data_IF_944219400318
#
_entry.id   IF_944219400318
#
_cell.length_a   1.000
_cell.length_b   1.000
_cell.length_c   1.000
_cell.angle_alpha   90.00
_cell.angle_beta   90.00
_cell.angle_gamma   90.00
#
_symmetry.space_group_name_H-M   'P 1'
#
loop_
_entity.id
_entity.type
_entity.pdbx_description
1 polymer ?
#
# COMPACT_ATOMS: atom_id res chain seq x y z
N UNK A 1 34.84 -15.18 22.03
CA UNK A 1 34.57 -14.92 23.39
C UNK A 1 33.27 -15.11 23.40
N UNK A 2 33.10 -16.03 24.24
CA UNK A 2 31.49 -16.58 24.71
C UNK A 2 30.91 -14.81 25.97
N UNK A 3 29.73 -15.39 25.72
CA UNK A 3 28.73 -14.27 27.12
C UNK A 3 27.61 -15.23 27.04
N UNK A 4 28.24 -16.44 27.81
CA UNK A 4 27.21 -16.81 28.75
C UNK A 4 26.68 -16.57 30.15
N UNK A 5 25.98 -15.61 30.20
CA UNK A 5 25.19 -15.73 31.65
C UNK A 5 23.85 -16.09 32.15
N UNK A 6 24.40 -17.31 33.05
CA UNK A 6 23.20 -18.34 33.77
C UNK A 6 23.21 -17.40 35.20
N UNK A 7 22.16 -16.65 35.36
CA UNK A 7 21.50 -16.77 36.70
C UNK A 7 20.42 -17.37 36.95
N UNK A 8 20.93 -18.31 38.30
CA UNK A 8 19.89 -19.06 38.73
C UNK A 8 19.45 -18.68 39.89
N UNK A 9 18.07 -18.67 40.36
CA UNK A 9 17.68 -18.47 41.28
C UNK A 9 16.30 -19.47 41.35
N UNK A 10 16.91 -20.38 42.66
CA UNK A 10 16.07 -21.13 42.76
C UNK A 10 15.03 -20.99 44.34
N UNK A 11 13.72 -20.48 43.63
CA UNK A 11 12.71 -19.74 44.26
C UNK A 11 11.59 -20.77 43.60
N UNK A 12 10.93 -21.70 44.40
CA UNK A 12 9.85 -22.73 44.56
C UNK A 12 8.66 -21.94 45.10
N UNK A 13 7.87 -21.18 44.13
CA UNK A 13 6.76 -20.41 44.19
C UNK A 13 5.90 -21.68 43.28
N UNK A 14 4.88 -22.15 43.43
CA UNK A 14 3.91 -22.73 42.69
C UNK A 14 3.19 -21.34 42.23
N UNK A 15 3.48 -20.94 41.08
CA UNK A 15 3.03 -19.79 40.25
C UNK A 15 2.27 -20.96 39.05
N UNK A 16 1.22 -21.40 38.50
CA UNK A 16 0.61 -21.31 37.49
C UNK A 16 1.74 -21.23 36.60
N UNK A 17 2.52 -21.93 35.57
CA UNK A 17 3.53 -21.19 34.72
C UNK A 17 2.17 -21.02 33.73
N UNK A 18 2.51 -19.54 33.47
CA UNK A 18 1.95 -18.67 32.77
C UNK A 18 2.63 -18.91 31.16
N UNK A 19 2.39 -19.88 30.20
CA UNK A 19 2.46 -20.17 29.21
C UNK A 19 2.74 -19.67 27.98
N UNK A 20 3.69 -18.96 27.82
CA UNK A 20 3.54 -18.88 26.12
C UNK A 20 3.75 -19.67 25.08
N UNK A 21 2.62 -19.39 24.25
CA UNK A 21 2.31 -20.32 22.91
C UNK A 21 3.14 -20.11 21.39
N UNK A 22 4.09 -20.63 20.81
CA UNK A 22 5.09 -19.67 19.50
C UNK A 22 4.73 -20.92 18.63
N UNK A 23 4.30 -20.13 17.63
CA UNK A 23 3.57 -21.20 15.98
C UNK A 23 4.81 -20.36 15.34
N UNK A 24 6.34 -20.70 14.53
CA UNK A 24 6.71 -20.37 13.37
C UNK A 24 5.98 -20.58 12.52
N UNK A 25 6.74 -20.08 11.08
CA UNK A 25 6.08 -20.10 9.87
C UNK A 25 7.11 -19.46 8.98
N UNK A 26 6.71 -19.97 7.84
CA UNK A 26 7.56 -19.12 6.81
C UNK A 26 7.93 -19.21 5.41
N UNK A 27 7.93 -19.11 4.39
CA UNK A 27 7.65 -19.59 3.59
C UNK A 27 9.42 -19.02 2.56
N UNK A 28 9.54 -20.09 1.58
CA UNK A 28 10.15 -19.25 0.23
C UNK A 28 9.88 -19.83 -0.78
N UNK A 29 10.05 -18.52 -1.28
CA UNK A 29 9.25 -17.80 -2.94
C UNK A 29 10.62 -17.45 -4.16
N UNK A 30 10.07 -17.91 -5.27
CA UNK A 30 10.91 -17.73 -6.17
C UNK A 30 10.23 -17.20 -7.36
N UNK A 31 10.14 -15.51 -7.81
CA UNK A 31 9.74 -15.10 -8.94
C UNK A 31 10.67 -14.54 -9.71
N UNK A 32 9.88 -14.92 -11.19
CA UNK A 32 10.70 -15.03 -12.67
C UNK A 32 9.47 -14.32 -12.87
N UNK A 33 10.07 -12.90 -13.70
CA UNK A 33 8.89 -11.97 -14.51
C UNK A 33 9.72 -11.65 -15.53
N UNK A 34 8.75 -11.19 -16.63
CA UNK A 34 9.03 -10.17 -18.16
C UNK A 34 7.98 -9.10 -18.09
N UNK A 35 8.66 -7.79 -18.66
CA UNK A 35 7.57 -7.32 -19.27
C UNK A 35 8.13 -6.56 -20.39
N UNK A 36 7.16 -5.97 -21.22
CA UNK A 36 7.46 -5.84 -22.69
C UNK A 36 8.43 -4.33 -23.22
N UNK A 37 8.49 -3.56 -21.56
CA UNK A 37 8.64 -1.90 -21.50
C UNK A 37 8.78 -1.68 -20.34
N UNK A 38 9.96 -0.65 -20.00
CA UNK A 38 9.85 0.26 -18.51
C UNK A 38 8.94 0.25 -17.90
N UNK A 39 9.08 0.43 -16.89
CA UNK A 39 7.57 0.84 -15.72
C UNK A 39 7.47 1.82 -14.27
N UNK A 40 7.07 2.10 -13.97
CA UNK A 40 6.67 2.73 -12.33
C UNK A 40 6.86 1.77 -11.60
N UNK A 41 8.24 0.93 -10.80
CA UNK A 41 7.76 0.06 -10.02
C UNK A 41 8.95 0.35 -9.01
N UNK A 42 8.84 -0.54 -7.57
CA UNK A 42 9.50 -0.61 -6.84
C UNK A 42 10.42 -2.62 -6.70
N UNK A 43 11.53 -2.59 -5.67
CA UNK A 43 11.53 -3.38 -5.20
C UNK A 43 12.35 -4.08 -6.32
N UNK A 44 12.95 -3.43 -7.53
CA UNK A 44 13.83 -4.18 -8.60
C UNK A 44 12.53 -4.82 -9.53
N UNK A 45 11.85 -4.34 -10.04
CA UNK A 45 10.61 -4.73 -10.63
C UNK A 45 9.29 -5.93 -10.26
N UNK A 46 9.42 -6.33 -8.94
CA UNK A 46 8.52 -7.32 -8.16
C UNK A 46 7.67 -6.47 -7.81
N UNK A 47 7.37 -5.43 -7.86
CA UNK A 47 6.51 -4.50 -7.29
C UNK A 47 6.12 -3.21 -8.56
N UNK A 48 5.24 -4.26 -9.53
CA UNK A 48 5.17 -3.43 -10.20
C UNK A 48 3.60 -2.60 -10.41
N UNK A 49 3.47 -1.44 -10.75
CA UNK A 49 2.59 -0.19 -10.79
C UNK A 49 2.21 0.01 -12.24
N UNK A 50 2.64 0.58 -13.02
CA UNK A 50 1.94 0.69 -14.35
C UNK A 50 3.19 1.24 -15.63
N UNK A 51 2.84 0.55 -16.82
CA UNK A 51 4.08 1.29 -17.57
C UNK A 51 4.21 2.75 -17.53
N UNK A 52 5.77 3.03 -17.92
CA UNK A 52 6.08 4.46 -18.06
C UNK A 52 5.67 4.95 -19.80
N UNK A 53 5.11 6.53 -19.12
CA UNK A 53 5.14 6.87 -21.14
C UNK A 53 6.14 6.77 -21.59
N UNK A 54 6.12 7.28 -23.02
CA UNK A 54 7.11 7.46 -24.25
C UNK A 54 8.41 8.52 -23.78
N UNK A 55 9.41 8.20 -23.98
CA UNK A 55 10.49 8.97 -23.69
C UNK A 55 11.69 8.63 -25.26
N UNK A 56 10.65 9.40 -26.25
CA UNK A 56 11.57 9.42 -27.76
C UNK A 56 12.39 10.03 -27.49
N UNK A 57 13.70 9.16 -28.39
CA UNK A 57 15.30 9.77 -28.99
C UNK A 57 14.64 10.85 -30.13
N UNK A 58 15.77 11.49 -30.57
CA UNK A 58 16.03 12.61 -31.49
C UNK A 58 15.93 11.33 -32.47
N UNK A 59 16.25 10.28 -32.22
CA UNK A 59 15.62 9.48 -33.65
C UNK A 59 14.40 8.82 -33.83
N UNK A 60 13.31 9.23 -32.84
CA UNK A 60 12.05 8.62 -32.74
C UNK A 60 12.07 7.56 -31.97
N UNK A 61 12.88 6.67 -31.46
CA UNK A 61 12.31 5.66 -30.24
C UNK A 61 12.23 5.93 -29.33
N UNK A 62 11.38 5.22 -29.07
CA UNK A 62 10.73 5.15 -27.68
C UNK A 62 12.10 4.44 -26.68
N UNK A 63 12.61 5.22 -25.51
CA UNK A 63 13.54 4.93 -24.35
C UNK A 63 13.26 4.02 -23.45
N UNK A 64 11.68 3.75 -23.41
CA UNK A 64 10.83 3.16 -22.25
C UNK A 64 10.41 2.22 -22.64
N UNK A 65 10.26 1.59 -24.12
CA UNK A 65 9.99 0.81 -24.82
C UNK A 65 10.90 -0.61 -24.83
N UNK A 66 11.41 -0.66 -23.79
CA UNK A 66 12.49 -1.93 -23.71
C UNK A 66 12.01 -2.60 -22.68
N UNK A 67 12.14 -4.11 -23.06
CA UNK A 67 11.61 -5.29 -22.30
C UNK A 67 12.76 -5.46 -21.17
N UNK A 68 11.67 -5.62 -19.73
CA UNK A 68 13.12 -6.25 -18.84
C UNK A 68 12.57 -7.27 -18.15
N UNK A 69 13.41 -8.11 -17.41
CA UNK A 69 13.12 -9.23 -16.53
C UNK A 69 14.10 -9.55 -15.71
N UNK A 70 13.64 -10.33 -14.56
CA UNK A 70 14.65 -10.91 -13.88
C UNK A 70 14.09 -12.24 -13.27
N UNK A 71 15.00 -12.88 -12.20
CA UNK A 71 14.46 -13.67 -11.41
C UNK A 71 15.34 -13.87 -9.86
N UNK A 72 14.13 -13.40 -9.10
CA UNK A 72 14.13 -13.26 -7.67
C UNK A 72 13.89 -14.18 -6.52
N UNK A 73 14.31 -13.84 -5.40
CA UNK A 73 13.47 -15.10 -4.17
C UNK A 73 13.44 -14.36 -2.95
N UNK A 74 13.86 -12.94 -3.08
CA UNK A 74 13.06 -11.64 -2.40
C UNK A 74 11.94 -11.82 -1.19
N UNK A 75 11.09 -12.57 -1.87
CA UNK A 75 9.67 -12.90 -1.42
C UNK A 75 9.80 -13.68 0.06
N UNK A 76 10.96 -14.24 0.25
CA UNK A 76 10.92 -15.47 1.23
C UNK A 76 10.92 -14.70 2.49
N UNK A 77 10.20 -15.23 3.55
CA UNK A 77 9.15 -15.11 4.66
C UNK A 77 9.64 -15.85 6.06
N UNK A 78 9.90 -15.00 6.65
CA UNK A 78 9.63 -15.80 8.17
C UNK A 78 8.82 -14.95 9.21
N UNK A 79 8.31 -15.56 9.98
CA UNK A 79 7.38 -15.22 11.12
C UNK A 79 7.03 -16.07 12.37
N UNK A 80 6.97 -15.03 12.96
CA UNK A 80 6.26 -16.29 14.67
C UNK A 80 4.82 -15.45 14.94
N UNK A 81 3.96 -16.46 15.36
CA UNK A 81 2.67 -15.89 16.43
C UNK A 81 3.09 -16.55 17.28
N UNK A 82 3.11 -15.33 18.74
CA UNK A 82 2.83 -16.03 20.08
C UNK A 82 1.54 -15.38 20.58
N UNK A 83 1.20 -16.72 21.13
CA UNK A 83 -0.03 -16.50 22.57
C UNK A 83 0.77 -16.63 23.41
N UNK A 84 0.30 -15.65 24.58
CA UNK A 84 0.58 -15.15 25.54
C UNK A 84 -0.80 -15.19 27.13
N UNK A 85 0.11 -14.80 28.17
CA UNK A 85 -0.78 -14.58 29.44
C UNK A 85 -1.67 -13.78 29.32
N UNK A 86 -3.21 -14.33 29.89
CA UNK A 86 -4.54 -13.11 29.96
C UNK A 86 -3.58 -12.14 30.47
N UNK A 87 -4.16 -10.76 30.11
CA UNK A 87 -4.00 -9.15 31.04
C UNK A 87 -5.33 -8.75 31.22
N UNK A 88 -5.87 -9.04 32.47
CA UNK A 88 -6.92 -9.11 33.38
C UNK A 88 -7.91 -9.93 32.21
N UNK A 89 -9.04 -9.56 31.64
CA UNK A 89 -10.10 -10.01 31.21
C UNK A 89 -9.47 -10.59 29.78
N UNK A 90 -8.24 -9.87 28.85
CA UNK A 90 -7.87 -9.84 27.58
C UNK A 90 -7.23 -11.01 27.08
N UNK A 91 -7.22 -11.75 26.14
CA UNK A 91 -6.60 -12.57 25.57
C UNK A 91 -5.58 -11.91 25.27
N UNK A 92 -4.01 -12.37 24.95
CA UNK A 92 -2.97 -11.62 24.77
C UNK A 92 -2.28 -12.10 23.21
N UNK A 93 -2.24 -11.72 22.15
CA UNK A 93 -1.62 -12.19 20.91
C UNK A 93 -0.09 -11.53 20.91
N UNK A 94 0.93 -11.76 20.06
CA UNK A 94 2.04 -11.24 18.84
C UNK A 94 2.50 -11.80 17.54
N UNK A 95 2.32 -11.02 17.05
CA UNK A 95 3.20 -10.93 15.60
C UNK A 95 4.11 -10.74 15.04
N UNK A 96 5.46 -11.07 14.80
CA UNK A 96 6.57 -10.57 14.17
C UNK A 96 6.82 -11.45 12.61
N UNK A 97 6.73 -10.58 11.85
CA UNK A 97 6.55 -11.17 10.55
C UNK A 97 7.45 -10.61 9.47
N UNK A 98 8.68 -11.06 8.74
CA UNK A 98 9.57 -10.59 8.47
C UNK A 98 9.74 -10.92 6.62
N UNK A 99 10.66 -10.21 5.53
CA UNK A 99 10.86 -10.39 4.58
C UNK A 99 12.27 -10.09 4.22
N UNK A 100 12.79 -9.76 2.86
CA UNK A 100 14.16 -9.74 2.76
C UNK A 100 13.72 -8.47 1.32
N UNK A 101 12.50 -7.99 1.11
CA UNK A 101 12.18 -6.96 0.40
C UNK A 101 12.70 -5.21 1.00
N UNK A 102 13.73 -5.11 1.52
CA UNK A 102 14.06 -3.60 1.73
C UNK A 102 14.15 -3.07 0.60
N UNK A 103 14.18 -1.70 0.85
CA UNK A 103 14.64 -0.93 -0.23
C UNK A 103 15.73 0.02 -0.22
N UNK A 104 16.80 0.28 -1.29
CA UNK A 104 17.73 0.63 -1.17
C UNK A 104 18.89 -0.15 -1.86
N UNK A 105 20.07 0.37 -2.37
CA UNK A 105 21.33 0.37 -2.81
C UNK A 105 22.06 -1.22 -2.64
N UNK A 106 21.25 -1.80 -1.15
CA UNK A 106 21.88 -2.79 -0.53
C UNK A 106 21.12 -4.32 -1.10
N UNK A 107 21.35 -4.88 -1.65
CA UNK A 107 20.42 -6.14 -1.81
C UNK A 107 20.50 -6.64 -0.91
N UNK A 108 18.86 -7.63 -0.63
CA UNK A 108 18.45 -8.62 0.02
C UNK A 108 18.26 -7.48 1.72
N UNK A 109 17.72 -6.73 1.94
CA UNK A 109 17.62 -5.86 2.82
C UNK A 109 16.44 -6.46 3.71
N UNK A 110 16.55 -6.67 4.99
CA UNK A 110 15.54 -7.40 5.87
C UNK A 110 14.65 -6.02 6.21
N UNK A 111 13.24 -6.87 6.42
CA UNK A 111 12.29 -5.37 6.33
C UNK A 111 11.34 -6.13 7.36
N UNK A 112 10.69 -5.48 8.34
CA UNK A 112 9.30 -5.54 8.72
C UNK A 112 8.66 -5.62 8.07
N UNK A 113 7.41 -6.94 8.56
CA UNK A 113 5.99 -7.07 7.75
C UNK A 113 4.64 -6.60 8.36
N UNK A 114 4.97 -7.18 9.76
CA UNK A 114 4.36 -7.05 10.51
C UNK A 114 4.93 -7.67 12.01
N UNK A 115 4.19 -6.36 13.19
CA UNK A 115 5.47 -6.09 14.49
C UNK A 115 4.25 -5.83 15.27
N UNK A 116 3.41 -6.55 15.59
CA UNK A 116 2.62 -6.01 16.66
C UNK A 116 2.03 -6.73 17.68
N UNK A 117 1.19 -6.44 18.99
CA UNK A 117 0.86 -7.17 19.97
C UNK A 117 -0.88 -6.76 19.95
N UNK A 118 -1.86 -7.60 20.48
CA UNK A 118 -3.19 -7.52 20.36
C UNK A 118 -3.57 -7.96 21.46
N UNK A 119 -4.59 -7.07 22.12
CA UNK A 119 -5.34 -7.39 23.26
C UNK A 119 -6.99 -7.52 22.72
N UNK A 120 -7.21 -8.70 23.15
CA UNK A 120 -8.84 -9.55 22.16
C UNK A 120 -9.84 -9.66 24.03
N UNK A 121 -10.90 -8.61 23.88
CA UNK A 121 -12.05 -9.57 25.04
C UNK A 121 -13.29 -9.95 24.14
N UNK A 122 -12.73 -10.52 23.28
CA UNK A 122 -14.06 -10.92 22.83
C UNK A 122 -15.09 -10.47 21.83
N UNK A 123 -15.78 -9.48 22.09
CA UNK A 123 -16.13 -8.59 21.02
C UNK A 123 -15.30 -7.58 20.97
N UNK A 124 -14.50 -7.14 21.45
CA UNK A 124 -13.80 -5.77 21.51
C UNK A 124 -12.07 -6.35 21.18
N UNK A 125 -11.44 -5.64 20.32
CA UNK A 125 -10.27 -5.74 20.61
C UNK A 125 -8.67 -4.79 20.08
N UNK A 126 -8.04 -4.57 21.07
CA UNK A 126 -6.87 -3.46 20.51
C UNK A 126 -5.97 -4.12 20.11
N UNK A 127 -5.29 -3.47 18.90
CA UNK A 127 -4.17 -3.72 17.99
C UNK A 127 -3.48 -2.82 18.07
N UNK A 128 -1.86 -2.75 18.24
CA UNK A 128 -0.94 -1.65 18.70
C UNK A 128 0.70 -2.33 17.80
N UNK A 129 0.84 -1.74 16.95
CA UNK A 129 2.02 -1.60 16.05
C UNK A 129 2.08 -1.88 14.87
N UNK A 130 3.03 -2.60 13.95
CA UNK A 130 2.97 -2.65 12.55
C UNK A 130 2.22 -3.46 12.04
N UNK A 131 0.96 -3.24 11.04
CA UNK A 131 0.36 -4.10 10.55
C UNK A 131 -0.20 -3.61 9.15
N UNK A 132 -0.55 -4.23 8.28
CA UNK A 132 -1.78 -3.84 6.64
C UNK A 132 -2.45 -2.42 7.58
N UNK A 133 -2.65 -1.33 6.36
CA UNK A 133 -3.12 -0.74 7.13
C UNK A 133 -4.68 -0.52 6.57
N UNK A 134 -6.02 0.12 7.41
CA UNK A 134 -7.16 -0.48 7.08
C UNK A 134 -8.02 -0.35 5.64
N UNK A 135 -7.38 0.49 4.73
CA UNK A 135 -7.56 1.02 3.26
C UNK A 135 -7.26 -0.50 2.94
N UNK A 136 -6.23 -1.33 3.44
CA UNK A 136 -6.02 -2.49 2.67
C UNK A 136 -6.85 -3.25 3.07
N UNK A 137 -6.93 -3.40 4.37
CA UNK A 137 -8.71 -4.46 4.83
C UNK A 137 -8.31 -6.04 4.82
N UNK A 138 -9.25 -6.40 5.18
CA UNK A 138 -9.77 -8.00 5.25
C UNK A 138 -9.98 -8.01 3.84
N UNK A 139 -10.28 -7.22 2.62
CA UNK A 139 -10.51 -7.56 1.21
C UNK A 139 -9.75 -6.71 0.28
N UNK A 140 -8.63 -8.11 -0.20
CA UNK A 140 -8.10 -7.73 -1.22
C UNK A 140 -7.84 -9.01 -2.17
N UNK A 141 -7.43 -8.39 -3.61
CA UNK A 141 -7.02 -9.74 -4.58
C UNK A 141 -6.44 -10.73 -4.61
N UNK A 142 -6.99 -12.03 -4.87
CA UNK A 142 -5.80 -13.05 -4.86
C UNK A 142 -5.33 -13.22 -6.09
N UNK A 143 -4.18 -12.35 -6.57
CA UNK A 143 -3.12 -12.92 -7.47
C UNK A 143 -1.73 -13.30 -7.06
N UNK A 144 -0.89 -13.54 -7.68
CA UNK A 144 0.45 -13.76 -8.13
C UNK A 144 1.45 -12.59 -7.47
N UNK A 145 0.96 -11.68 -8.43
CA UNK A 145 1.83 -10.39 -8.56
C UNK A 145 1.43 -9.73 -7.44
N UNK A 146 3.22 -9.26 -6.77
CA UNK A 146 3.54 -8.82 -5.27
C UNK A 146 2.78 -7.47 -5.24
N UNK A 147 2.48 -7.13 -6.30
CA UNK A 147 2.01 -5.23 -6.16
C UNK A 147 0.09 -6.02 -5.07
N UNK A 148 -0.03 -6.71 -5.37
CA UNK A 148 -1.37 -7.16 -4.66
C UNK A 148 -2.48 -6.51 -5.26
N UNK A 149 -2.67 -5.82 -6.20
CA UNK A 149 -3.96 -5.05 -7.02
C UNK A 149 -3.29 -3.48 -6.98
N UNK A 150 -2.12 -3.06 -6.27
CA UNK A 150 -2.04 -1.55 -6.53
C UNK A 150 -1.38 -1.78 -7.79
N UNK A 151 -1.81 -0.24 -8.36
CA UNK A 151 -2.38 1.16 -7.70
C UNK A 151 -3.76 1.05 -7.37
N UNK A 152 -4.20 0.19 -7.72
CA UNK A 152 -5.83 -0.02 -8.03
C UNK A 152 -6.46 -0.07 -6.31
N UNK A 153 -5.47 -1.19 -5.33
CA UNK A 153 -6.10 -1.40 -4.10
C UNK A 153 -4.36 -0.25 -3.32
N UNK A 154 -5.40 -0.33 -2.35
CA UNK A 154 -4.18 0.70 -1.40
C UNK A 154 -3.75 -0.12 -0.74
N UNK A 155 -2.26 -0.21 -1.27
CA UNK A 155 -1.30 -0.84 -0.16
C UNK A 155 -0.32 -0.24 0.08
N UNK A 156 -0.03 -0.55 1.63
CA UNK A 156 0.37 -0.17 2.74
C UNK A 156 0.07 -1.21 3.97
N UNK A 157 1.68 -0.99 4.44
CA UNK A 157 1.70 -1.45 6.12
C UNK A 157 2.24 -0.40 6.81
N UNK A 158 1.61 0.05 8.18
CA UNK A 158 1.82 1.26 8.72
C UNK A 158 2.07 0.74 10.26
N UNK A 159 2.45 1.42 11.55
CA UNK A 159 2.43 1.51 12.54
C UNK A 159 0.96 2.23 12.89
N UNK A 160 0.39 1.59 13.97
CA UNK A 160 -1.19 1.81 14.01
C UNK A 160 -1.73 1.48 15.25
N UNK A 161 -2.70 2.75 16.13
CA UNK A 161 -3.24 1.73 17.07
C UNK A 161 -4.91 1.88 16.87
N UNK A 162 -5.12 0.24 16.54
CA UNK A 162 -6.40 0.06 15.81
C UNK A 162 -7.40 -0.64 17.03
N UNK A 163 -8.32 0.11 17.10
CA UNK A 163 -9.98 -0.66 18.07
C UNK A 163 -10.59 -1.32 16.75
N UNK A 164 -11.11 -2.32 17.30
CA UNK A 164 -12.08 -3.25 16.50
C UNK A 164 -13.49 -3.87 17.62
N UNK A 165 -14.69 -3.45 17.22
CA UNK A 165 -15.72 -3.75 18.16
C UNK A 165 -16.57 -4.63 17.20
N UNK A 166 -17.18 -5.92 17.61
CA UNK A 166 -17.72 -6.67 16.70
C UNK A 166 -18.93 -7.12 18.05
N UNK A 167 -19.78 -6.77 16.95
CA UNK A 167 -21.66 -7.23 17.76
C UNK A 167 -22.36 -8.09 16.50
N UNK A 168 -22.93 -9.13 16.86
CA UNK A 168 -23.52 -10.06 15.58
C UNK A 168 -22.67 -10.01 14.18
N UNK A 169 -22.97 -9.75 13.54
CA UNK A 169 -22.27 -9.53 12.30
C UNK A 169 -21.78 -8.44 11.57
N UNK A 170 -21.71 -7.14 12.44
CA UNK A 170 -21.28 -6.00 12.01
C UNK A 170 -20.01 -5.97 12.84
N UNK A 171 -19.07 -5.41 12.02
CA UNK A 171 -17.62 -5.05 13.04
C UNK A 171 -17.11 -3.36 12.56
N UNK A 172 -17.01 -3.06 13.68
CA UNK A 172 -16.40 -1.53 13.30
C UNK A 172 -15.67 -1.51 13.79
N UNK A 173 -14.66 -0.69 13.03
CA UNK A 173 -12.91 -0.67 12.79
C UNK A 173 -12.74 0.89 13.54
N UNK A 174 -12.23 1.31 13.74
CA UNK A 174 -11.02 2.72 14.60
C UNK A 174 -10.14 2.50 14.62
N UNK A 175 -9.16 3.57 13.52
CA UNK A 175 -7.89 3.36 13.93
C UNK A 175 -7.18 5.00 13.74
N UNK A 176 -6.05 4.86 14.66
CA UNK A 176 -4.81 6.31 14.51
C UNK A 176 -3.97 5.43 13.64
N UNK A 177 -2.90 5.92 12.55
CA UNK A 177 -2.01 5.49 11.44
C UNK A 177 -0.88 6.16 11.62
N UNK A 178 0.58 5.64 11.17
CA UNK A 178 1.63 7.16 11.30
C UNK A 178 2.31 5.97 10.03
N UNK A 179 3.25 6.79 9.28
CA UNK A 179 3.93 6.24 8.11
C UNK A 179 5.29 6.02 8.70
N UNK A 180 5.36 4.91 8.03
CA UNK A 180 6.64 4.36 8.45
C UNK A 180 7.56 3.53 6.82
N UNK A 181 7.30 2.73 6.33
CA UNK A 181 7.60 1.73 4.70
C UNK A 181 6.95 2.60 4.11
N UNK A 182 5.99 3.21 4.19
CA UNK A 182 4.81 3.91 2.96
C UNK A 182 4.73 5.40 3.08
N UNK A 183 5.05 6.27 2.28
CA UNK A 183 5.20 7.72 2.77
C UNK A 183 4.60 8.31 1.90
N UNK A 184 4.38 9.34 2.33
CA UNK A 184 3.61 10.57 1.60
C UNK A 184 5.03 10.89 0.38
N UNK A 185 3.94 11.67 -0.67
CA UNK A 185 4.61 12.26 -1.23
C UNK A 185 4.98 13.85 -1.20
N UNK A 186 5.77 14.36 -1.37
CA UNK A 186 6.15 16.18 -0.76
C UNK A 186 7.35 16.48 -1.54
N UNK A 187 6.98 18.31 -1.75
CA UNK A 187 8.35 18.76 -2.50
C UNK A 187 9.85 18.00 -1.88
N UNK A 188 10.63 18.04 -3.11
CA UNK A 188 12.46 17.54 -2.93
C UNK A 188 13.16 18.55 -1.96
N UNK A 189 12.99 19.93 -2.67
CA UNK A 189 13.29 22.01 -2.23
C UNK A 189 12.27 22.53 -1.33
N UNK A 190 12.88 23.33 -0.51
CA UNK A 190 11.96 24.27 -0.19
C UNK A 190 11.53 25.48 -1.16
N UNK A 191 11.91 25.57 -2.45
CA UNK A 191 11.81 26.74 -2.71
C UNK A 191 10.35 26.66 -3.32
N UNK A 192 9.69 28.11 -3.61
CA UNK A 192 8.25 28.10 -4.21
C UNK A 192 8.45 27.92 -5.56
N UNK A 193 6.96 26.67 -5.46
CA UNK A 193 6.99 26.01 -7.21
C UNK A 193 7.58 25.15 -7.68
N UNK A 194 8.39 24.37 -6.24
CA UNK A 194 8.96 23.31 -6.65
C UNK A 194 7.94 22.34 -6.96
N UNK A 195 8.15 21.19 -7.86
CA UNK A 195 7.31 20.47 -8.47
C UNK A 195 7.94 19.29 -8.54
N UNK A 196 9.29 19.07 -8.27
CA UNK A 196 10.09 17.86 -8.43
C UNK A 196 10.08 17.20 -6.95
N UNK A 197 9.61 16.07 -6.52
CA UNK A 197 9.32 15.30 -5.47
C UNK A 197 9.75 14.44 -4.81
N UNK A 198 9.94 14.30 -3.36
CA UNK A 198 10.57 12.79 -2.91
C UNK A 198 9.30 12.63 -2.13
N UNK A 199 9.60 11.29 -0.95
CA UNK A 199 9.21 9.88 -0.33
C UNK A 199 9.29 11.05 0.60
N UNK A 200 8.38 11.12 1.87
CA UNK A 200 9.26 11.44 3.57
C UNK A 200 8.47 11.28 4.65
N UNK A 201 9.47 10.58 5.60
CA UNK A 201 8.47 10.74 6.93
C UNK A 201 8.09 12.01 7.02
N UNK A 202 8.72 13.00 6.69
CA UNK A 202 8.72 14.12 7.99
C UNK A 202 7.71 14.86 7.15
N UNK A 203 7.01 14.94 6.34
CA UNK A 203 5.70 15.62 6.08
C UNK A 203 5.12 14.86 6.73
N UNK A 204 4.74 13.84 7.39
CA UNK A 204 3.54 13.47 8.26
C UNK A 204 4.28 13.60 9.72
N UNK A 205 5.24 13.68 10.29
CA UNK A 205 5.98 14.25 11.50
C UNK A 205 5.81 15.49 11.92
N UNK A 206 5.76 16.12 10.66
CA UNK A 206 5.81 17.64 10.59
C UNK A 206 4.94 18.30 11.12
N UNK A 207 3.03 17.66 10.53
CA UNK A 207 1.89 17.56 10.43
C UNK A 207 1.29 17.41 12.46
N UNK A 208 2.30 16.44 12.69
CA UNK A 208 1.73 16.17 14.44
C UNK A 208 0.39 15.35 14.53
N UNK A 209 -0.30 15.26 12.95
CA UNK A 209 -1.64 14.53 13.21
C UNK A 209 -1.66 13.25 12.80
N UNK A 210 -1.84 12.05 13.22
CA UNK A 210 -1.93 10.63 12.66
C UNK A 210 -3.13 10.60 11.55
N UNK A 211 -3.07 9.51 10.58
CA UNK A 211 -3.98 9.31 9.54
C UNK A 211 -5.21 8.45 10.26
N UNK A 212 -6.73 9.23 10.20
CA UNK A 212 -7.79 8.37 10.76
C UNK A 212 -8.54 7.39 9.66
N UNK A 213 -8.76 6.27 10.28
CA UNK A 213 -9.74 5.59 9.75
C UNK A 213 -10.76 5.36 10.44
N UNK A 214 -12.17 5.62 10.18
CA UNK A 214 -13.55 5.08 10.36
C UNK A 214 -14.05 3.55 9.75
N UNK A 215 -14.83 2.59 10.03
CA UNK A 215 -14.98 1.21 8.94
C UNK A 215 -15.93 1.25 9.72
N UNK A 216 -16.88 0.20 8.84
CA UNK A 216 -17.93 -0.89 9.45
C UNK A 216 -17.89 -1.98 8.04
N UNK A 217 -17.78 -3.16 8.40
CA UNK A 217 -18.11 -4.24 7.92
C UNK A 217 -19.11 -5.29 8.50
N UNK A 218 -20.36 -5.81 7.35
CA UNK A 218 -20.69 -6.70 7.93
C UNK A 218 -20.35 -8.06 7.20
N UNK A 219 -20.24 -9.28 8.34
CA UNK A 219 -19.60 -10.45 7.67
C UNK A 219 -20.99 -11.69 8.17
N UNK A 220 -20.95 -12.43 7.21
CA UNK A 220 -22.39 -13.40 7.89
C UNK A 220 -21.89 -14.57 6.71
N UNK A 221 -21.73 -15.65 6.87
CA UNK A 221 -21.88 -16.90 5.60
C UNK A 221 -20.78 -17.03 4.39
N UNK A 222 -19.59 -16.11 4.65
CA UNK A 222 -18.88 -16.05 3.86
C UNK A 222 -19.02 -14.95 2.67
N UNK A 223 -19.93 -14.06 3.29
CA UNK A 223 -20.28 -12.82 3.12
C UNK A 223 -19.23 -11.56 4.26
N UNK A 224 -18.00 -11.01 3.13
CA UNK A 224 -17.87 -9.66 4.11
C UNK A 224 -18.13 -8.60 2.93
N UNK A 225 -18.80 -7.70 3.23
CA UNK A 225 -19.55 -6.00 2.77
C UNK A 225 -18.90 -5.24 3.87
N UNK A 226 -18.82 -4.14 3.33
CA UNK A 226 -18.62 -2.88 4.40
C UNK A 226 -17.85 -1.51 3.32
N UNK A 227 -17.38 -0.76 3.89
CA UNK A 227 -17.52 0.54 3.90
C UNK A 227 -16.71 1.39 4.98
N UNK A 228 -15.50 2.39 4.53
CA UNK A 228 -14.91 3.04 5.21
C UNK A 228 -14.59 4.43 5.01
N UNK A 229 -14.23 5.20 6.10
CA UNK A 229 -13.82 6.87 5.84
C UNK A 229 -12.05 6.64 5.93
N UNK A 230 -11.77 7.39 5.68
CA UNK A 230 -9.72 7.99 5.89
C UNK A 230 -9.84 9.44 6.21
N UNK A 231 -8.93 9.82 6.59
CA UNK A 231 -8.61 11.04 6.69
C UNK A 231 -7.25 11.01 7.01
N UNK A 232 -6.29 12.06 6.12
CA UNK A 232 -4.45 12.32 6.39
C UNK A 232 -4.29 13.71 6.20
N UNK A 233 -3.63 14.10 7.22
CA UNK A 233 -2.96 15.43 7.00
C UNK A 233 -1.59 15.21 6.91
N UNK A 234 -1.18 16.15 5.92
CA UNK A 234 0.96 16.05 6.06
C UNK A 234 0.91 18.10 5.98
N UNK A 235 2.10 18.24 6.04
CA UNK A 235 3.06 19.60 6.19
C UNK A 235 4.04 18.87 5.26
N UNK A 236 4.01 19.94 3.84
CA UNK A 236 4.78 19.58 2.34
C UNK A 236 6.23 20.41 3.10
N UNK A 237 5.61 21.62 3.47
CA UNK A 237 6.93 22.38 4.28
C UNK A 237 6.56 23.45 5.20
N UNK A 238 7.84 23.75 6.18
CA UNK A 238 7.76 24.14 7.54
C UNK A 238 8.50 25.44 7.08
N UNK A 239 9.18 25.63 5.95
CA UNK A 239 10.28 26.80 5.51
C UNK A 239 9.90 26.98 4.34
N UNK A 240 10.27 28.34 3.68
CA UNK A 240 10.11 28.85 2.15
C UNK A 240 11.43 29.51 1.95
N UNK A 241 12.49 28.70 0.79
CA UNK A 241 13.58 29.56 0.61
C UNK A 241 13.57 30.47 -0.81
N UNK A 242 13.20 31.77 -0.61
CA UNK A 242 13.00 33.01 -1.42
C UNK A 242 14.22 33.08 -2.29
N UNK A 243 14.52 33.87 -3.24
CA UNK A 243 15.57 34.70 -3.50
C UNK A 243 16.57 35.42 -2.27
N UNK A 244 15.28 36.02 -1.61
CA UNK A 244 16.17 36.86 -1.29
C UNK A 244 16.16 36.33 0.84
N UNK A 245 15.23 35.58 1.11
CA UNK A 245 15.66 35.21 2.15
C UNK A 245 14.64 33.43 2.75
N UNK A 246 15.13 32.52 3.67
CA UNK A 246 14.02 31.94 4.25
C UNK A 246 12.88 32.03 5.15
N UNK A 247 12.01 31.67 4.99
CA UNK A 247 10.48 32.64 5.98
C UNK A 247 10.40 31.31 6.38
N UNK A 248 9.63 31.18 8.09
CA UNK A 248 8.54 29.91 8.26
C UNK A 248 7.34 30.53 7.56
N UNK A 249 7.04 28.92 7.20
CA UNK A 249 5.24 28.77 6.59
C UNK A 249 4.92 27.49 7.47
N UNK A 250 3.71 27.69 7.23
CA UNK A 250 2.90 26.71 8.39
C UNK A 250 2.11 25.90 6.75
N UNK A 251 2.35 25.59 6.50
CA UNK A 251 1.51 24.83 5.15
C UNK A 251 1.10 23.31 5.30
N UNK A 252 -0.28 23.15 4.70
CA UNK A 252 -1.17 21.83 4.79
C UNK A 252 -1.78 21.31 3.97
N UNK A 253 -1.63 20.30 3.39
CA UNK A 253 -2.72 19.29 2.91
C UNK A 253 -3.42 18.31 3.82
N UNK A 254 -4.36 18.50 3.27
CA UNK A 254 -5.81 17.33 3.68
C UNK A 254 -6.42 16.91 3.38
N UNK A 255 -6.36 15.41 2.83
CA UNK A 255 -7.42 14.72 2.19
C UNK A 255 -8.33 13.49 3.04
N UNK A 256 -9.83 13.49 2.29
CA UNK A 256 -10.59 12.50 2.97
C UNK A 256 -10.78 11.70 2.00
N UNK A 257 -10.46 10.04 2.05
CA UNK A 257 -11.15 9.38 1.37
C UNK A 257 -12.15 8.70 1.44
N UNK A 258 -12.70 7.84 1.00
CA UNK A 258 -13.87 6.89 1.05
C UNK A 258 -13.54 5.52 0.15
N UNK A 259 -13.83 4.31 0.73
CA UNK A 259 -13.93 2.82 -0.04
C UNK A 259 -15.19 2.19 0.56
N UNK A 260 -15.61 1.31 -0.41
CA UNK A 260 -16.42 0.48 -0.01
C UNK A 260 -15.88 -1.06 -0.79
N UNK A 261 -16.27 -2.04 -0.06
CA UNK A 261 -15.60 -3.68 -0.41
C UNK A 261 -16.51 -4.66 -0.44
N UNK A 262 -16.49 -6.01 -1.30
CA UNK A 262 -17.46 -6.71 -1.00
C UNK A 262 -16.33 -8.10 -1.44
N UNK A 263 -16.47 -8.92 -0.36
CA UNK A 263 -15.94 -10.38 -0.52
C UNK A 263 -17.00 -11.27 -0.41
N UNK A 264 -17.09 -12.27 -1.21
CA UNK A 264 -18.02 -13.70 -1.26
C UNK A 264 -16.79 -15.16 -1.64
N UNK A 265 -17.33 -15.80 -0.68
CA UNK A 265 -16.19 -17.23 -0.83
C UNK A 265 -18.02 -18.21 -0.97
N UNK A 266 -18.16 -18.98 -1.79
CA UNK A 266 -18.78 -20.15 -1.39
C UNK A 266 -18.21 -21.17 -2.46
N UNK A 267 -18.38 -22.68 -1.18
CA UNK A 267 -17.60 -23.81 -2.27
C UNK A 267 -16.24 -23.30 -2.70
N UNK A 268 -16.32 -23.32 -3.99
CA UNK A 268 -14.51 -23.01 -4.50
C UNK A 268 -14.72 -21.87 -5.44
N UNK A 269 -15.86 -21.17 -5.35
CA UNK A 269 -16.04 -19.54 -5.76
C UNK A 269 -15.10 -18.52 -4.75
N UNK A 270 -14.53 -17.97 -5.13
CA UNK A 270 -14.27 -16.55 -4.43
C UNK A 270 -14.36 -15.03 -5.58
N UNK A 271 -15.20 -14.40 -5.27
CA UNK A 271 -15.59 -13.09 -6.10
C UNK A 271 -15.32 -12.10 -4.70
N UNK A 272 -14.50 -11.15 -5.41
CA UNK A 272 -14.41 -9.93 -4.41
C UNK A 272 -14.03 -8.59 -5.14
N UNK A 273 -14.30 -7.99 -4.69
CA UNK A 273 -14.22 -6.03 -5.38
C UNK A 273 -14.26 -5.06 -4.55
N UNK A 274 -13.48 -4.02 -4.60
CA UNK A 274 -13.16 -2.46 -3.84
C UNK A 274 -13.39 -1.40 -4.43
N UNK A 275 -13.82 -0.46 -4.15
CA UNK A 275 -13.91 0.73 -4.74
C UNK A 275 -13.35 2.09 -4.34
N UNK A 276 -12.42 2.71 -3.99
CA UNK A 276 -11.53 3.48 -3.41
C UNK A 276 -11.91 5.43 -4.44
N UNK A 277 -12.25 6.01 -3.70
CA UNK A 277 -12.26 7.69 -3.74
C UNK A 277 -11.34 8.19 -2.97
N UNK A 278 -9.98 8.21 -3.59
CA UNK A 278 -8.90 8.82 -3.48
C UNK A 278 -8.66 10.35 -2.86
N UNK A 279 -8.38 11.02 -2.29
CA UNK A 279 -7.58 11.84 -2.29
C UNK A 279 -6.08 11.83 -1.36
N UNK A 280 -5.20 12.04 -1.77
CA UNK A 280 -3.80 12.50 -1.53
C UNK A 280 -3.56 10.99 -0.98
N UNK A 281 -3.92 9.80 -1.54
CA UNK A 281 -3.46 8.58 -1.02
C UNK A 281 -1.68 7.97 -1.22
N UNK A 282 -0.78 8.77 -2.17
CA UNK A 282 0.60 8.15 -2.07
C UNK A 282 0.79 7.38 -1.20
N UNK A 283 0.89 7.30 0.09
CA UNK A 283 1.76 6.49 0.88
C UNK A 283 1.14 5.49 0.86
N UNK A 284 0.10 4.80 0.32
CA UNK A 284 -1.00 3.31 0.08
C UNK A 284 -0.85 3.00 -1.44
N UNK A 285 0.64 3.59 -1.86
CA UNK A 285 0.99 3.10 -3.11
C UNK A 285 0.16 3.20 -4.27
N UNK A 286 -1.04 4.38 -4.27
CA UNK A 286 -1.61 4.67 -5.32
C UNK A 286 -1.11 5.69 -5.99
N UNK A 287 -1.81 6.24 -7.45
CA UNK A 287 -1.88 7.41 -8.10
C UNK A 287 -2.51 8.80 -7.16
N UNK A 288 -1.97 9.78 -7.05
CA UNK A 288 -2.59 10.69 -6.56
C UNK A 288 -1.56 11.54 -6.45
N UNK A 289 -1.80 12.73 -5.51
CA UNK A 289 -1.07 13.63 -4.93
C UNK A 289 -1.79 15.26 -4.84
N UNK A 290 -1.15 16.13 -4.67
CA UNK A 290 -1.67 17.71 -4.54
C UNK A 290 -1.35 18.69 -5.72
N UNK A 291 -1.76 19.48 -6.13
CA UNK A 291 -1.42 20.94 -6.70
C UNK A 291 -1.92 22.05 -5.80
N UNK A 292 -0.16 22.78 -6.70
CA UNK A 292 -0.42 24.16 -5.59
C UNK A 292 -1.37 25.70 -6.22
N UNK A 293 -2.52 25.56 -5.52
CA UNK A 293 -2.97 26.88 -5.75
C UNK A 293 -2.94 28.36 -5.52
N UNK A 294 -1.67 28.65 -4.84
CA UNK A 294 -1.18 29.84 -4.81
C UNK A 294 -0.18 29.81 -3.93
N UNK A 295 0.99 31.14 -4.40
CA UNK A 295 2.14 31.18 -4.01
C UNK A 295 2.35 32.65 -3.41
N UNK A 296 2.54 32.64 -2.03
CA UNK A 296 2.63 34.45 -1.74
C UNK A 296 3.89 35.33 -1.91
N UNK A 297 4.10 36.14 -2.82
CA UNK A 297 5.17 36.94 -3.39
C UNK A 297 5.93 37.09 -2.24
N UNK A 298 6.20 37.18 -1.28
CA UNK A 298 6.80 37.71 -0.28
C UNK A 298 7.39 36.60 0.51
N UNK A 299 6.35 35.87 1.26
CA UNK A 299 6.99 34.44 1.93
C UNK A 299 7.28 33.31 1.25
N UNK A 300 6.78 32.94 -0.13
CA UNK A 300 6.64 32.31 -0.84
C UNK A 300 5.91 30.92 0.06
N UNK A 301 4.86 31.52 0.48
CA UNK A 301 4.12 29.96 1.67
C UNK A 301 3.24 29.81 0.64
N UNK A 302 3.02 28.72 0.24
CA UNK A 302 2.10 27.88 -0.62
C UNK A 302 0.62 27.31 -0.33
N UNK A 303 -0.47 27.58 -0.55
CA UNK A 303 -1.83 26.58 -0.42
C UNK A 303 -2.12 25.79 -1.67
N UNK A 304 -2.67 24.70 -1.19
CA UNK A 304 -2.59 23.47 -1.63
C UNK A 304 -4.03 22.95 -2.19
N UNK A 305 -4.61 21.99 -3.46
CA UNK A 305 -5.67 21.27 -3.14
C UNK A 305 -5.36 20.02 -3.63
N UNK A 306 -5.60 18.93 -3.16
CA UNK A 306 -5.74 17.05 -3.13
C UNK A 306 -5.97 17.03 -4.63
N UNK A 307 -5.26 16.42 -5.10
CA UNK A 307 -6.03 15.34 -6.33
C UNK A 307 -6.85 14.07 -6.01
N UNK A 308 -7.70 13.89 -6.55
CA UNK A 308 -8.41 12.92 -6.23
C UNK A 308 -8.65 12.15 -7.82
N UNK A 309 -8.59 10.53 -7.05
CA UNK A 309 -8.57 9.51 -8.30
C UNK A 309 -9.86 8.79 -7.52
N UNK A 310 -10.31 7.84 -8.68
CA UNK A 310 -11.43 6.68 -8.40
C UNK A 310 -10.39 5.62 -9.24
N UNK A 311 -10.75 4.52 -8.02
CA UNK A 311 -10.23 3.25 -8.12
C UNK A 311 -11.00 2.40 -8.21
N UNK A 312 -11.03 1.20 -8.91
CA UNK A 312 -12.00 0.11 -8.68
C UNK A 312 -11.13 -1.26 -8.96
N UNK A 313 -10.97 -2.06 -8.49
CA UNK A 313 -11.21 -3.24 -8.81
C UNK A 313 -12.01 -4.71 -8.73
N UNK A 314 -12.02 -6.09 -9.56
CA UNK A 314 -12.54 -6.91 -9.34
C UNK A 314 -11.45 -8.04 -9.57
N UNK A 315 -12.02 -9.02 -8.65
CA UNK A 315 -11.18 -10.52 -8.73
C UNK A 315 -12.24 -11.36 -8.26
N UNK A 316 -11.72 -12.42 -9.22
CA UNK A 316 -13.29 -14.05 -9.49
C UNK A 316 -11.66 -14.70 -9.31
N UNK A 317 -12.06 -15.94 -8.22
CA UNK A 317 -11.38 -17.28 -8.46
C UNK A 317 -12.26 -18.38 -8.21
N UNK A 318 -12.03 -19.69 -8.84
CA UNK A 318 -12.21 -20.71 -8.98
C UNK A 318 -10.89 -22.15 -8.51
N UNK A 319 -11.83 -22.88 -7.19
CA UNK A 319 -10.92 -24.35 -7.39
C UNK A 319 -10.15 -24.11 -6.19
N UNK A 320 -9.50 -25.15 -5.96
CA UNK A 320 -8.60 -25.30 -4.48
C UNK A 320 -7.08 -25.59 -5.31
N UNK A 321 -7.17 -26.66 -5.90
CA UNK A 321 -5.76 -27.66 -6.12
C UNK A 321 -5.62 -26.81 -7.64
N UNK A 322 -6.40 -26.78 -8.57
CA UNK A 322 -6.08 -25.90 -9.60
C UNK A 322 -6.79 -24.85 -9.48
N UNK A 323 -6.41 -23.73 -9.72
CA UNK A 323 -7.52 -22.66 -9.30
C UNK A 323 -7.09 -20.98 -10.27
N UNK A 324 -7.65 -21.45 -11.04
CA UNK A 324 -7.27 -19.93 -12.59
C UNK A 324 -7.89 -18.92 -11.69
N UNK A 325 -8.02 -17.77 -11.92
CA UNK A 325 -8.75 -16.58 -11.29
C UNK A 325 -8.09 -15.41 -12.18
N UNK A 326 -9.16 -14.52 -12.38
CA UNK A 326 -9.12 -12.88 -13.13
C UNK A 326 -9.09 -11.93 -12.31
N UNK A 327 -8.34 -10.87 -12.64
CA UNK A 327 -8.36 -9.73 -12.20
C UNK A 327 -8.53 -8.54 -13.20
N UNK A 328 -9.59 -7.81 -12.42
CA UNK A 328 -9.15 -6.27 -13.23
C UNK A 328 -9.12 -5.12 -12.33
N UNK A 329 -8.18 -3.96 -12.93
CA UNK A 329 -8.63 -2.94 -12.18
C UNK A 329 -9.19 -2.14 -13.00
N UNK A 330 -9.22 -0.53 -12.76
CA UNK A 330 -9.58 0.35 -13.36
C UNK A 330 -9.16 1.94 -12.35
N UNK A 331 -8.74 2.84 -13.18
CA UNK A 331 -7.76 4.01 -12.04
C UNK A 331 -8.56 4.92 -12.91
N UNK A 332 -9.24 6.36 -12.76
CA UNK A 332 -9.49 7.45 -13.13
C UNK A 332 -9.08 8.68 -12.04
N UNK A 333 -7.76 9.69 -12.86
CA UNK A 333 -7.47 10.52 -12.63
C UNK A 333 -8.59 11.85 -12.60
N UNK A 334 -9.07 12.19 -11.23
CA UNK A 334 -10.47 13.22 -11.55
C UNK A 334 -9.83 14.74 -11.22
N UNK A 335 -8.51 15.03 -11.12
CA UNK A 335 -8.31 16.56 -11.14
C UNK A 335 -8.37 16.37 -9.32
N UNK A 336 -8.41 17.96 -9.07
CA UNK A 336 -7.89 18.29 -7.80
C UNK A 336 -9.62 19.30 -8.21
N UNK A 337 -10.15 19.92 -6.79
CA UNK A 337 -11.30 20.57 -6.50
C UNK A 337 -11.25 21.98 -7.17
N UNK A 338 -9.87 22.75 -6.38
CA UNK A 338 -9.51 24.02 -6.95
C UNK A 338 -8.42 23.91 -8.20
N UNK A 339 -8.27 24.84 -8.86
CA UNK A 339 -7.35 25.29 -10.06
C UNK A 339 -5.52 24.86 -9.57
N UNK A 340 -5.11 24.84 -10.37
CA UNK A 340 -3.71 24.53 -9.39
C UNK A 340 -2.75 24.85 -10.75
N UNK A 341 -2.72 26.57 -10.99
CA UNK A 341 -1.49 27.27 -11.53
C UNK A 341 -0.22 26.91 -11.97
N UNK A 342 0.52 26.36 -10.39
CA UNK A 342 1.66 26.16 -10.44
C UNK A 342 2.22 25.14 -10.12
N UNK A 343 1.63 23.97 -11.04
CA UNK A 343 1.51 22.50 -10.84
C UNK A 343 0.75 21.53 -9.76
N UNK A 344 1.44 20.51 -9.92
CA UNK A 344 1.03 19.37 -9.26
C UNK A 344 2.30 18.70 -8.42
N UNK A 345 2.23 18.13 -7.33
CA UNK A 345 3.25 17.19 -6.49
C UNK A 345 2.62 15.60 -6.33
N UNK A 346 3.36 14.61 -6.53
CA UNK A 346 2.53 13.28 -6.40
C UNK A 346 3.36 12.21 -7.15
N UNK A 347 2.25 11.32 -7.43
CA UNK A 347 2.41 9.86 -8.14
C UNK A 347 1.94 9.88 -8.91
N UNK A 348 2.06 9.67 -10.48
CA UNK A 348 1.37 9.17 -11.75
C UNK A 348 0.76 10.63 -11.84
N UNK A 349 0.67 11.83 -11.68
CA UNK A 349 -0.10 13.09 -11.26
C UNK A 349 -0.02 13.56 -13.41
N UNK A 350 0.42 12.56 -13.97
CA UNK A 350 0.42 13.02 -15.45
C UNK A 350 -0.62 11.83 -16.15
N UNK A 351 -0.70 10.93 -15.64
CA UNK A 351 -1.90 9.83 -15.59
C UNK A 351 -2.91 10.45 -16.07
N UNK A 352 -4.06 10.25 -16.82
CA UNK A 352 -5.38 10.30 -16.77
C UNK A 352 -5.94 8.69 -16.28
N UNK A 353 -5.65 8.05 -16.74
CA UNK A 353 -6.44 6.67 -16.14
C UNK A 353 -5.31 5.43 -16.55
N UNK A 354 -5.76 4.37 -15.87
CA UNK A 354 -4.73 3.41 -15.65
C UNK A 354 -6.06 2.00 -15.96
N UNK A 355 -6.06 0.80 -16.61
CA UNK A 355 -6.82 -0.40 -16.81
C UNK A 355 -5.87 -1.66 -16.78
N UNK A 356 -5.83 -2.59 -15.99
CA UNK A 356 -5.25 -3.87 -15.74
C UNK A 356 -6.13 -5.23 -16.17
N UNK A 357 -5.80 -5.80 -16.77
CA UNK A 357 -6.37 -7.15 -16.95
C UNK A 357 -5.99 -8.29 -16.46
N UNK A 358 -5.53 -9.44 -15.52
CA UNK A 358 -5.01 -10.55 -15.53
C UNK A 358 -5.38 -11.72 -15.56
N UNK A 359 -5.28 -12.42 -15.72
CA UNK A 359 -5.17 -14.06 -15.88
C UNK A 359 -4.27 -14.79 -15.25
N UNK A 360 -4.47 -15.96 -14.51
CA UNK A 360 -3.52 -16.44 -13.76
C UNK A 360 -3.76 -17.78 -13.09
N UNK A 361 -2.81 -18.69 -13.84
CA UNK A 361 -3.63 -20.27 -13.05
C UNK A 361 -2.56 -20.45 -12.07
N UNK A 362 -3.12 -21.27 -10.50
CA UNK A 362 -1.78 -22.06 -9.88
C UNK A 362 -2.73 -23.53 -9.47
N UNK A 363 -1.59 -23.96 -9.21
CA UNK A 363 -1.27 -25.43 -8.70
C UNK A 363 -1.77 -25.17 -7.70
N UNK A 364 -2.22 -25.50 -6.56
CA UNK A 364 -2.11 -26.02 -4.92
C UNK A 364 -1.61 -27.42 -4.47
N UNK A 365 -0.94 -27.84 -3.91
CA UNK A 365 -0.48 -28.99 -2.82
C UNK A 365 0.00 -28.58 -1.69
N UNK A 366 -0.18 -29.92 -0.62
CA UNK A 366 -0.34 -28.74 0.71
C UNK A 366 1.72 -28.68 0.58
N UNK A 367 1.74 -27.58 1.06
CA UNK A 367 3.17 -26.77 1.63
C UNK A 367 3.48 -26.02 0.53
N UNK A 368 2.84 -26.32 -0.68
CA UNK A 368 3.72 -25.93 -2.66
C UNK A 368 2.61 -25.35 -3.31
N UNK A 369 2.98 -24.32 -3.84
CA UNK A 369 2.05 -23.57 -4.76
C UNK A 369 3.16 -23.14 -5.91
N UNK A 370 2.29 -23.82 -7.19
CA UNK A 370 3.14 -22.86 -8.49
C UNK A 370 2.67 -22.31 -9.30
N UNK A 371 2.88 -20.89 -9.99
CA UNK A 371 1.69 -20.64 -10.64
C UNK A 371 2.48 -19.64 -11.89
N UNK A 372 1.50 -19.22 -12.58
CA UNK A 372 1.21 -18.53 -13.50
C UNK A 372 0.39 -17.14 -13.87
N UNK A 373 1.37 -16.65 -14.31
CA UNK A 373 0.09 -15.00 -14.38
C UNK A 373 0.24 -14.16 -15.77
N UNK A 374 -0.67 -13.25 -16.26
CA UNK A 374 -0.24 -13.08 -17.67
C UNK A 374 -1.22 -11.46 -17.05
N UNK A 375 -0.69 -10.34 -17.26
CA UNK A 375 -1.18 -9.03 -16.84
C UNK A 375 -0.99 -8.31 -18.28
N UNK A 376 -2.28 -7.87 -18.71
CA UNK A 376 -2.24 -6.22 -19.90
C UNK A 376 -2.52 -5.38 -18.67
N UNK A 377 -2.07 -4.44 -19.14
CA UNK A 377 -1.42 -2.95 -18.74
C UNK A 377 -1.65 -2.01 -19.01
N UNK A 378 -2.48 -0.90 -19.40
CA UNK A 378 -2.38 0.32 -20.37
C UNK A 378 -2.66 1.43 -19.25
N UNK A 379 -1.90 2.24 -19.25
CA UNK A 379 -1.56 3.88 -19.03
C UNK A 379 -2.20 4.57 -20.09
N UNK A 380 -3.35 5.66 -19.71
CA UNK A 380 -3.06 6.95 -20.69
C UNK A 380 -2.50 7.85 -19.80
N UNK A 381 -2.09 8.41 -20.58
CA UNK A 381 -1.02 9.88 -20.54
C UNK A 381 -1.81 10.79 -20.42
N UNK A 382 -1.85 12.41 -20.07
CA UNK A 382 -2.44 13.19 -20.45
C UNK A 382 -1.89 13.90 -21.03
N UNK A 383 -1.96 14.16 -22.61
CA UNK A 383 -1.68 15.20 -23.41
C UNK A 383 -1.50 16.73 -23.17
N UNK A 384 -3.14 16.81 -22.78
CA UNK A 384 -3.03 18.25 -22.30
C UNK A 384 -4.17 18.28 -20.54
N UNK A 385 -4.12 19.44 -20.24
CA UNK A 385 -4.77 19.41 -18.66
C UNK A 385 -5.55 20.75 -18.54
N UNK A 386 -6.46 20.87 -17.73
CA UNK A 386 -7.44 21.81 -17.22
C UNK A 386 -6.73 22.16 -16.52
N UNK A 387 -6.94 23.74 -15.81
CA UNK A 387 -6.90 24.25 -14.77
C UNK A 387 -6.83 23.85 -13.34
N UNK A 388 -7.08 22.75 -13.38
CA UNK A 388 -7.14 21.77 -11.89
C UNK A 388 -6.46 20.30 -11.90
N UNK A 389 -5.39 20.17 -13.26
CA UNK A 389 -4.95 19.26 -13.52
C UNK A 389 -5.30 18.14 -13.99
N UNK A 390 -6.59 17.98 -14.44
CA UNK A 390 -7.50 16.45 -14.97
C UNK A 390 -7.28 16.65 -16.67
N UNK A 391 -6.35 15.31 -17.23
CA UNK A 391 -6.24 15.28 -18.62
C UNK A 391 -7.53 15.82 -19.45
N UNK A 392 -7.37 16.51 -20.56
CA UNK A 392 -8.35 16.95 -21.57
C UNK A 392 -8.25 15.72 -22.22
N UNK A 393 -7.03 15.50 -22.73
CA UNK A 393 -6.75 14.64 -24.11
C UNK A 393 -5.20 13.72 -23.17
N UNK A 394 -5.45 12.13 -24.10
CA UNK A 394 -4.49 11.61 -23.69
C UNK A 394 -4.13 10.20 -24.58
N UNK A 395 -3.17 9.80 -24.28
CA UNK A 395 -2.67 8.63 -25.43
C UNK A 395 -2.33 7.75 -24.36
N UNK A 396 -2.16 6.34 -25.04
CA UNK A 396 -2.29 4.95 -24.21
C UNK A 396 -0.56 4.64 -24.50
N UNK A 397 -0.41 4.28 -23.16
CA UNK A 397 0.68 3.30 -23.42
C UNK A 397 0.34 1.72 -22.70
N UNK A 398 1.23 0.30 -23.45
CA UNK A 398 0.83 -0.85 -23.62
C UNK A 398 2.18 -1.61 -22.32
N UNK A 399 1.48 -2.22 -21.69
CA UNK A 399 2.44 -2.76 -20.88
C UNK A 399 1.70 -4.60 -21.09
N UNK A 400 3.17 -5.86 -21.45
CA UNK A 400 2.47 -6.90 -21.69
C UNK A 400 3.06 -7.50 -19.97
N UNK A 401 2.68 -8.48 -19.18
CA UNK A 401 3.89 -8.61 -17.91
C UNK A 401 3.08 -10.45 -17.91
N UNK A 402 4.15 -11.07 -17.56
CA UNK A 402 4.44 -12.43 -17.27
C UNK A 402 5.26 -12.73 -15.99
N UNK A 403 4.60 -13.55 -15.07
CA UNK A 403 5.22 -13.64 -13.61
C UNK A 403 4.80 -15.50 -13.08
N UNK A 404 5.77 -15.63 -13.14
CA UNK A 404 5.90 -17.24 -12.81
C UNK A 404 6.45 -17.55 -11.53
N UNK A 405 5.68 -18.31 -10.58
CA UNK A 405 6.19 -18.63 -9.20
C UNK A 405 5.98 -20.00 -8.61
N UNK A 406 7.32 -20.24 -7.94
CA UNK A 406 7.17 -21.45 -7.05
C UNK A 406 7.53 -21.21 -5.40
N UNK A 407 6.76 -21.56 -4.44
CA UNK A 407 6.23 -21.19 -3.48
C UNK A 407 6.16 -22.50 -2.45
N UNK A 408 7.19 -22.33 -1.87
CA UNK A 408 7.37 -23.60 -0.58
C UNK A 408 6.74 -22.54 0.79
N UNK A 409 6.09 -23.20 1.83
CA UNK A 409 5.34 -22.83 2.82
C UNK A 409 5.03 -23.86 4.09
N UNK A 410 5.90 -23.46 5.27
CA UNK A 410 6.46 -24.52 6.38
C UNK A 410 5.90 -23.95 7.46
#
# INVERSE_FOLDING_TARGET
MSLALLVGVSGSVFAQKKRFDYKFYGQVRTDLFYNTRSNSETVDGLFYMYPLDENLDPNGHDLNGVGNGNFYTLYTRLGVDVAGPMLGKAKTSAKVEVDFRGSGTTYSLFRIRHVYFNLDWGKSALLVGQTWHPLYGDVAPEILNLNMGAPYQPFSRAPQIRYRFTSNNFMLTAAAIWQSQYLSVGPKTNKPGETSTQKSQEFMKKSCVPEFYLGVDYKRSGLIAGAGLHVSSITPRTQSETENAVYFVNERVTGISGEAHVKYTKEDWLVSAKTVLGTNLTQTSTVGGYGITSIDEVTGKQQYSPLRTSSTWVNVAYGKKWRPALFFGYLKNLGATKEVPYGALGTGTTLDQLFTGTAELTYNIPHWKFGAEYSLCNAWYGDEFDAKAKAINSHFILNHRIVLVALFQF
#
